data_IF_833838233224
#
_entry.id   IF_833838233224
#
_cell.length_a   1.000
_cell.length_b   1.000
_cell.length_c   1.000
_cell.angle_alpha   90.00
_cell.angle_beta   90.00
_cell.angle_gamma   90.00
#
_symmetry.space_group_name_H-M   'P 1'
#
loop_
_entity.id
_entity.type
_entity.pdbx_description
1 polymer ?
#
# COMPACT_ATOMS: atom_id res chain seq x y z
N UNK A 1 -23.72 -29.16 -20.24
CA UNK A 1 -22.79 -28.32 -20.70
C UNK A 1 -23.46 -27.11 -19.89
N UNK A 2 -22.97 -26.34 -18.93
CA UNK A 2 -22.82 -25.07 -17.99
C UNK A 2 -21.53 -25.22 -17.24
N UNK A 3 -20.89 -24.50 -17.65
CA UNK A 3 -19.49 -23.72 -16.62
C UNK A 3 -19.70 -22.72 -16.22
N UNK A 4 -19.65 -22.87 -15.10
CA UNK A 4 -19.71 -21.66 -13.77
C UNK A 4 -18.20 -20.99 -14.34
N UNK A 5 -18.60 -19.45 -13.68
CA UNK A 5 -17.58 -18.80 -14.03
C UNK A 5 -16.35 -19.18 -12.78
N UNK A 6 -15.38 -19.25 -12.96
CA UNK A 6 -13.99 -18.90 -11.95
C UNK A 6 -14.34 -17.58 -11.87
N UNK A 7 -13.99 -17.78 -10.18
CA UNK A 7 -14.35 -15.95 -9.68
C UNK A 7 -12.29 -15.90 -9.38
N UNK A 8 -12.28 -14.69 -10.12
CA UNK A 8 -10.43 -14.54 -10.06
C UNK A 8 -10.13 -14.41 -8.26
N UNK A 9 -9.41 -15.10 -8.22
CA UNK A 9 -8.49 -15.00 -6.63
C UNK A 9 -7.62 -14.14 -6.98
N UNK A 10 -7.16 -13.60 -7.75
CA UNK A 10 -6.05 -12.34 -7.96
C UNK A 10 -6.09 -11.02 -7.45
N UNK A 11 -8.18 -11.02 -6.57
CA UNK A 11 -8.29 -9.56 -6.04
C UNK A 11 -7.87 -10.01 -4.80
N UNK A 12 -8.20 -10.88 -3.89
CA UNK A 12 -7.87 -11.21 -2.53
C UNK A 12 -6.33 -11.42 -2.11
N UNK A 13 -5.47 -11.96 -2.73
CA UNK A 13 -4.42 -11.78 -2.61
C UNK A 13 -3.65 -10.50 -2.44
N UNK A 14 -4.05 -9.71 -3.53
CA UNK A 14 -3.87 -8.23 -3.62
C UNK A 14 -4.53 -7.62 -1.57
N UNK A 15 -5.67 -7.30 -1.80
CA UNK A 15 -6.22 -6.93 -0.63
C UNK A 15 -5.77 -7.42 0.84
N UNK A 16 -4.51 -8.71 0.97
CA UNK A 16 -3.93 -9.04 2.18
C UNK A 16 -2.77 -8.51 1.96
N UNK A 17 -1.99 -8.45 0.50
CA UNK A 17 -0.53 -7.90 0.75
C UNK A 17 -0.86 -6.02 1.06
N UNK A 18 -1.96 -5.35 0.71
CA UNK A 18 -2.15 -4.61 1.50
C UNK A 18 -2.31 -3.90 2.74
N UNK A 19 -2.97 -5.09 3.37
CA UNK A 19 -3.33 -5.01 4.81
C UNK A 19 -1.93 -5.12 5.53
N UNK A 20 -1.01 -6.07 4.90
CA UNK A 20 0.56 -6.65 5.53
C UNK A 20 1.45 -5.56 5.65
N UNK A 21 1.18 -4.74 3.80
CA UNK A 21 1.77 -3.29 3.92
C UNK A 21 1.74 -2.38 5.09
N UNK A 22 0.47 -2.31 5.68
CA UNK A 22 0.05 -1.38 6.25
C UNK A 22 0.22 -1.40 7.54
N UNK A 23 0.22 -2.89 8.34
CA UNK A 23 0.91 -3.27 9.25
C UNK A 23 2.24 -2.96 9.27
N UNK A 24 3.13 -3.23 8.57
CA UNK A 24 4.66 -2.81 8.19
C UNK A 24 4.55 -1.24 8.50
N UNK A 25 4.26 -0.73 7.17
CA UNK A 25 4.10 0.96 7.98
C UNK A 25 4.24 1.63 9.16
N UNK A 26 3.13 0.82 10.46
CA UNK A 26 3.12 1.31 11.28
C UNK A 26 4.17 1.22 12.10
N UNK A 27 4.09 -0.14 11.84
CA UNK A 27 5.32 -0.74 13.03
C UNK A 27 6.92 0.25 12.52
N UNK A 28 7.27 0.67 11.22
CA UNK A 28 8.01 1.41 10.75
C UNK A 28 7.92 2.94 11.28
N UNK A 29 6.73 3.47 11.44
CA UNK A 29 6.67 4.98 11.53
C UNK A 29 6.87 5.10 13.32
N UNK A 30 6.41 3.86 13.88
CA UNK A 30 7.40 3.96 15.66
C UNK A 30 8.55 3.76 15.72
N UNK A 31 9.40 3.24 15.03
CA UNK A 31 10.83 3.07 15.12
C UNK A 31 10.93 4.75 14.67
N UNK A 32 10.85 5.18 13.24
CA UNK A 32 11.24 6.38 13.00
C UNK A 32 10.60 7.54 13.91
N UNK A 33 9.78 7.35 15.08
CA UNK A 33 9.46 8.11 16.26
C UNK A 33 10.62 8.48 17.35
N UNK A 34 11.08 6.92 17.52
CA UNK A 34 12.02 6.53 18.47
C UNK A 34 13.05 7.56 18.26
N UNK A 35 13.34 7.47 16.84
CA UNK A 35 14.59 8.31 16.50
C UNK A 35 14.23 9.95 16.23
N UNK A 36 13.71 10.68 16.43
CA UNK A 36 12.77 11.90 16.06
C UNK A 36 12.83 12.16 14.63
N UNK A 37 12.67 11.32 13.71
CA UNK A 37 12.82 11.54 12.08
C UNK A 37 11.61 12.34 11.43
N UNK A 38 11.65 13.35 11.95
CA UNK A 38 10.17 14.08 11.51
C UNK A 38 10.03 13.60 10.16
N UNK A 39 10.74 14.31 9.09
CA UNK A 39 10.74 13.99 7.52
C UNK A 39 10.20 12.56 7.75
N UNK A 40 11.18 11.22 7.95
CA UNK A 40 10.45 10.06 7.89
C UNK A 40 9.35 9.32 8.05
N UNK A 41 8.77 9.85 9.47
CA UNK A 41 7.28 9.91 10.18
C UNK A 41 6.28 10.06 8.84
N UNK A 42 6.70 11.30 8.16
CA UNK A 42 5.51 11.97 7.18
C UNK A 42 5.90 10.98 6.28
N UNK A 43 6.90 10.71 6.04
CA UNK A 43 6.36 9.88 4.52
C UNK A 43 5.90 8.25 4.95
N UNK A 44 6.42 8.01 6.05
CA UNK A 44 5.97 6.79 6.26
C UNK A 44 3.62 6.66 6.44
N UNK A 45 3.66 7.87 7.23
CA UNK A 45 2.15 8.30 7.25
C UNK A 45 1.74 8.22 5.85
N UNK A 46 1.86 8.75 4.94
CA UNK A 46 1.60 9.29 3.64
C UNK A 46 1.14 8.08 2.72
N UNK A 47 2.46 7.30 3.41
CA UNK A 47 2.46 6.03 2.40
C UNK A 47 1.36 4.95 3.15
N UNK A 48 0.94 5.13 3.91
CA UNK A 48 0.02 3.92 4.94
C UNK A 48 -1.50 4.44 4.37
N UNK A 49 -1.74 5.94 4.26
CA UNK A 49 -3.25 6.14 3.96
C UNK A 49 -2.80 6.06 2.33
N UNK A 50 -2.16 6.32 0.95
CA UNK A 50 -1.89 5.55 -0.07
C UNK A 50 -2.55 4.18 0.04
N UNK A 51 -1.77 3.30 0.59
CA UNK A 51 -1.92 2.08 0.87
C UNK A 51 -3.76 1.75 1.54
N UNK A 52 -4.07 2.37 2.37
CA UNK A 52 -5.60 2.08 2.81
C UNK A 52 -5.96 2.32 1.41
N UNK A 53 -6.06 3.48 0.59
CA UNK A 53 -6.60 4.08 -0.68
C UNK A 53 -6.54 2.80 -1.63
N UNK A 54 -5.50 2.38 -1.89
CA UNK A 54 -5.49 0.94 -2.50
C UNK A 54 -6.19 0.04 -1.93
N UNK A 55 -5.91 -0.23 -0.99
CA UNK A 55 -6.66 -1.34 -0.21
C UNK A 55 -8.44 -1.19 -0.88
N UNK A 56 -8.71 0.29 -0.98
CA UNK A 56 -10.20 0.11 -1.12
C UNK A 56 -10.13 -0.02 -2.45
N UNK A 57 -9.76 -0.01 -3.16
CA UNK A 57 -9.89 0.28 -4.84
C UNK A 57 -9.72 1.82 -4.99
N UNK A 58 -9.48 2.60 -4.70
CA UNK A 58 -9.20 3.86 -4.87
C UNK A 58 -7.84 4.25 -5.63
N UNK A 59 -7.58 3.87 -6.75
CA UNK A 59 -6.30 3.93 -7.21
C UNK A 59 -6.45 5.56 -7.54
N UNK A 60 -4.97 5.98 -7.40
CA UNK A 60 -5.06 7.52 -7.49
C UNK A 60 -4.34 7.83 -8.95
N UNK A 61 -4.77 8.98 -9.03
CA UNK A 61 -5.06 9.06 -10.86
C UNK A 61 -3.21 9.43 -11.39
N UNK A 62 -2.63 9.51 -9.97
CA UNK A 62 -0.91 9.85 -10.93
C UNK A 62 -0.09 8.74 -10.39
N UNK A 63 -0.12 8.25 -11.02
CA UNK A 63 1.08 6.45 -11.30
C UNK A 63 2.56 7.63 -11.32
N UNK A 64 2.94 7.88 -10.36
CA UNK A 64 4.33 8.59 -10.42
C UNK A 64 5.13 7.36 -11.00
N UNK A 65 5.14 7.57 -12.37
CA UNK A 65 6.26 6.45 -13.29
C UNK A 65 7.30 7.66 -12.62
N UNK A 66 7.92 6.31 -11.92
CA UNK A 66 9.35 6.32 -11.65
C UNK A 66 10.59 6.28 -12.66
N UNK A 67 10.35 7.05 -13.86
CA UNK A 67 11.38 7.20 -14.87
C UNK A 67 12.41 7.92 -14.54
N UNK A 68 13.62 6.75 -14.52
CA UNK A 68 14.79 6.69 -14.24
C UNK A 68 15.99 7.75 -15.02
N UNK A 69 15.99 8.60 -13.54
CA UNK A 69 16.94 9.63 -14.32
C UNK A 69 18.30 9.10 -13.62
N UNK A 70 19.21 8.41 -14.49
CA UNK A 70 20.67 8.44 -15.07
C UNK A 70 20.92 9.33 -13.99
#
# INVERSE_FOLDING_TARGET
>A
MTSKPVKNKGGQTSMESFAFIRQMLGELRQVAERERADLLCYLLEMAYVEAGDLQAGHRPLASIQHGERH
#
